data_IF_117859883431
#
_entry.id   IF_117859883431
#
_cell.length_a   1.000
_cell.length_b   1.000
_cell.length_c   1.000
_cell.angle_alpha   90.00
_cell.angle_beta   90.00
_cell.angle_gamma   90.00
#
_symmetry.space_group_name_H-M   'P 1'
#
loop_
_entity.id
_entity.type
_entity.pdbx_description
1 polymer ?
#
# COMPACT_ATOMS: atom_id res chain seq x y z
N UNK A 1 -72.48 -6.66 -18.29
CA UNK A 1 -72.11 -6.13 -19.88
C UNK A 1 -70.88 -6.09 -20.20
N UNK A 2 -70.15 -6.84 -20.97
CA UNK A 2 -69.34 -6.29 -21.98
C UNK A 2 -68.11 -5.11 -21.42
N UNK A 3 -66.89 -5.66 -21.58
CA UNK A 3 -65.38 -6.64 -22.34
C UNK A 3 -64.55 -6.05 -21.77
N UNK A 4 -63.63 -7.24 -21.99
CA UNK A 4 -62.29 -7.45 -21.27
C UNK A 4 -61.57 -6.51 -22.99
N UNK A 5 -60.77 -6.00 -22.64
CA UNK A 5 -59.59 -6.64 -24.16
C UNK A 5 -57.93 -6.91 -23.26
N UNK A 6 -57.35 -7.70 -22.98
CA UNK A 6 -55.62 -8.18 -22.39
C UNK A 6 -54.97 -7.69 -23.40
N UNK A 7 -54.39 -6.92 -23.76
CA UNK A 7 -52.80 -6.51 -24.48
C UNK A 7 -52.24 -8.31 -24.28
N UNK A 8 -51.72 -8.43 -25.75
CA UNK A 8 -51.08 -9.49 -25.74
C UNK A 8 -49.40 -9.69 -25.44
N UNK A 9 -49.29 -10.80 -24.62
CA UNK A 9 -47.99 -11.65 -23.86
C UNK A 9 -48.17 -13.02 -24.43
N UNK A 10 -47.20 -13.48 -25.07
CA UNK A 10 -46.81 -14.81 -25.09
C UNK A 10 -46.91 -15.61 -26.35
N UNK A 11 -45.73 -15.22 -27.28
CA UNK A 11 -45.02 -17.07 -28.32
C UNK A 11 -43.46 -17.25 -28.03
N UNK A 12 -43.66 -18.10 -27.16
CA UNK A 12 -43.10 -19.03 -26.90
C UNK A 12 -42.80 -19.85 -28.34
N UNK A 13 -41.27 -20.22 -28.36
CA UNK A 13 -40.47 -21.66 -28.64
C UNK A 13 -38.92 -21.68 -28.67
N UNK A 14 -38.26 -22.05 -27.94
CA UNK A 14 -37.58 -23.75 -27.76
C UNK A 14 -36.46 -24.07 -27.69
N UNK A 15 -35.37 -24.37 -27.63
CA UNK A 15 -34.54 -25.30 -27.82
C UNK A 15 -33.70 -25.52 -29.12
N UNK A 16 -32.59 -25.45 -28.57
CA UNK A 16 -31.61 -26.92 -29.34
C UNK A 16 -30.05 -26.75 -28.46
N UNK A 17 -29.82 -27.66 -27.39
CA UNK A 17 -28.61 -28.35 -27.12
C UNK A 17 -27.46 -27.73 -27.21
N UNK A 18 -26.42 -27.54 -25.73
CA UNK A 18 -25.70 -28.33 -24.88
C UNK A 18 -24.85 -29.20 -25.59
N UNK A 19 -23.52 -28.58 -25.27
CA UNK A 19 -22.23 -28.95 -24.65
C UNK A 19 -22.04 -28.59 -23.73
N UNK A 20 -21.44 -28.93 -22.21
CA UNK A 20 -20.97 -30.10 -22.05
C UNK A 20 -19.33 -29.78 -22.39
N UNK A 21 -18.77 -29.08 -21.91
CA UNK A 21 -17.89 -29.46 -20.47
C UNK A 21 -16.20 -29.22 -20.73
N UNK A 22 -15.38 -29.05 -20.01
CA UNK A 22 -14.20 -29.01 -19.82
C UNK A 22 -12.78 -29.01 -20.69
N UNK A 23 -12.55 -27.67 -20.38
CA UNK A 23 -11.12 -27.66 -20.37
C UNK A 23 -10.76 -26.78 -18.81
N UNK A 24 -10.25 -28.08 -18.09
CA UNK A 24 -9.39 -26.83 -16.56
C UNK A 24 -8.02 -27.19 -17.18
N UNK A 25 -7.37 -26.21 -16.67
CA UNK A 25 -5.48 -26.73 -16.40
C UNK A 25 -4.80 -25.99 -17.11
N UNK A 26 -4.51 -25.25 -17.10
CA UNK A 26 -3.05 -24.52 -17.16
C UNK A 26 -3.13 -23.12 -16.92
N UNK A 27 -2.83 -22.32 -15.73
CA UNK A 27 -1.30 -22.58 -14.68
C UNK A 27 -0.93 -21.68 -14.92
N UNK A 28 -1.17 -20.51 -14.57
CA UNK A 28 -0.58 -19.44 -13.46
C UNK A 28 -1.20 -19.10 -12.03
N UNK A 29 -0.70 -19.21 -11.32
CA UNK A 29 -0.63 -19.24 -9.85
C UNK A 29 -2.35 -18.26 -9.31
N UNK A 30 -3.18 -18.45 -8.64
CA UNK A 30 -3.81 -17.22 -7.93
C UNK A 30 -2.65 -16.57 -6.95
N UNK A 31 -2.10 -15.52 -7.39
CA UNK A 31 -0.94 -14.84 -6.32
C UNK A 31 -2.24 -13.79 -5.66
N UNK A 32 -2.03 -14.40 -4.48
CA UNK A 32 -3.07 -13.59 -3.46
C UNK A 32 -3.51 -12.07 -3.59
N UNK A 33 -4.54 -11.42 -4.09
CA UNK A 33 -5.11 -10.55 -3.93
C UNK A 33 -4.25 -9.55 -3.24
N UNK A 34 -3.60 -8.69 -3.86
CA UNK A 34 -2.65 -8.29 -2.82
C UNK A 34 -2.23 -7.11 -1.67
N UNK A 35 -3.98 -6.66 -1.47
CA UNK A 35 -4.33 -5.93 -0.70
C UNK A 35 -4.71 -7.31 0.47
N UNK A 36 -5.07 -8.21 0.92
CA UNK A 36 -4.90 -8.86 1.63
C UNK A 36 -3.71 -9.17 2.36
N UNK A 37 -2.12 -9.70 1.13
CA UNK A 37 -1.08 -9.51 1.88
C UNK A 37 -0.45 -8.40 3.03
N UNK A 38 -0.95 -7.42 2.45
CA UNK A 38 -0.82 -5.87 3.30
C UNK A 38 -1.08 -5.86 4.61
N UNK A 39 -2.32 -6.58 4.52
CA UNK A 39 -3.36 -6.15 5.83
C UNK A 39 -2.40 -6.92 7.26
N UNK A 40 -2.07 -5.98 8.25
CA UNK A 40 -1.44 -6.63 9.13
C UNK A 40 -0.79 -5.36 10.14
N UNK A 41 -0.02 -6.07 10.83
CA UNK A 41 1.15 -5.21 11.79
C UNK A 41 2.22 -5.39 11.69
N UNK A 42 2.88 -4.20 11.50
CA UNK A 42 4.30 -3.69 11.26
C UNK A 42 5.15 -3.10 11.70
N UNK A 43 5.88 -3.13 11.68
CA UNK A 43 7.42 -2.16 12.60
C UNK A 43 8.53 -1.67 11.21
N UNK A 44 8.58 -0.46 11.51
CA UNK A 44 9.76 -0.43 10.56
C UNK A 44 10.94 -1.01 10.71
N UNK A 45 11.92 -1.46 9.85
CA UNK A 45 12.85 -2.25 10.36
C UNK A 45 13.88 -1.62 9.40
N UNK A 46 13.70 -0.63 8.39
CA UNK A 46 14.64 -0.21 7.82
C UNK A 46 14.84 0.93 7.06
N UNK A 47 15.31 2.22 6.76
CA UNK A 47 15.06 3.29 5.70
C UNK A 47 16.38 3.36 5.28
N UNK A 48 16.37 2.77 3.61
CA UNK A 48 17.40 2.40 3.12
C UNK A 48 17.53 4.12 1.63
N UNK A 49 18.05 4.78 2.01
CA UNK A 49 17.93 5.69 0.69
C UNK A 49 19.78 5.84 -0.23
N UNK A 50 19.02 5.60 -1.51
CA UNK A 50 20.09 5.90 -2.62
C UNK A 50 20.55 6.84 -3.41
N UNK A 51 20.73 7.59 -3.15
CA UNK A 51 20.78 8.88 -4.15
C UNK A 51 22.08 8.69 -5.46
N UNK A 52 21.20 8.36 -6.91
CA UNK A 52 22.15 8.50 -8.23
C UNK A 52 23.19 7.04 -8.28
N UNK A 53 24.36 7.58 -8.22
CA UNK A 53 25.08 6.11 -8.06
C UNK A 53 25.75 5.87 -6.96
N UNK A 54 25.43 6.76 -5.94
CA UNK A 54 26.42 7.00 -4.47
C UNK A 54 25.97 5.04 -3.80
N UNK A 55 26.56 4.55 -2.90
CA UNK A 55 26.07 3.41 -2.00
C UNK A 55 24.68 3.82 -1.39
N UNK A 56 23.81 2.96 -1.69
CA UNK A 56 22.62 2.62 -0.46
C UNK A 56 23.22 2.66 0.68
N UNK A 57 22.59 3.68 1.84
CA UNK A 57 22.46 4.09 2.77
C UNK A 57 21.36 3.26 4.05
N UNK A 58 21.64 2.76 4.89
CA UNK A 58 20.66 2.85 5.88
C UNK A 58 20.73 3.54 7.06
N UNK A 59 19.39 4.52 6.86
CA UNK A 59 19.42 6.01 7.43
C UNK A 59 18.62 4.95 9.30
N UNK A 60 17.89 4.08 9.33
CA UNK A 60 17.35 3.74 10.51
C UNK A 60 18.24 3.56 11.50
N UNK A 61 19.16 2.79 11.88
CA UNK A 61 20.29 2.92 12.75
C UNK A 61 20.71 4.14 13.03
N UNK A 62 21.12 5.23 12.16
CA UNK A 62 21.38 6.26 12.92
C UNK A 62 19.48 7.19 13.38
N UNK A 63 18.53 7.29 13.01
CA UNK A 63 17.57 7.69 13.36
C UNK A 63 17.55 6.87 15.32
N UNK A 64 17.36 5.79 15.55
CA UNK A 64 17.45 5.51 16.52
C UNK A 64 18.78 5.48 17.82
N UNK A 65 20.05 5.60 16.98
CA UNK A 65 20.88 6.40 17.73
C UNK A 65 21.09 7.81 18.30
N UNK A 66 20.40 8.70 17.50
CA UNK A 66 19.83 10.30 18.08
C UNK A 66 18.73 10.54 18.53
N UNK A 67 17.82 9.45 19.35
CA UNK A 67 16.92 9.45 20.34
C UNK A 67 15.46 9.38 19.59
N UNK A 68 15.43 8.98 18.49
CA UNK A 68 14.10 8.64 17.36
C UNK A 68 14.02 7.31 18.09
N UNK A 69 14.18 6.91 19.24
CA UNK A 69 13.74 5.51 20.01
C UNK A 69 12.62 5.06 19.11
N UNK A 70 11.39 6.01 19.41
CA UNK A 70 10.08 5.86 19.61
C UNK A 70 9.98 4.88 17.91
N UNK A 71 9.98 4.76 17.09
CA UNK A 71 9.99 4.18 15.77
C UNK A 71 10.23 2.73 15.89
N UNK A 72 10.85 2.07 17.02
CA UNK A 72 11.07 0.79 17.34
C UNK A 72 9.82 0.35 17.84
N UNK A 73 9.50 0.83 18.71
CA UNK A 73 7.79 0.63 19.40
C UNK A 73 6.64 0.67 19.04
N UNK A 74 6.66 1.77 17.25
CA UNK A 74 6.14 2.12 16.70
C UNK A 74 5.64 0.93 15.58
N UNK A 75 3.79 0.81 15.84
CA UNK A 75 3.38 -0.44 15.07
C UNK A 75 2.39 0.10 14.00
N UNK A 76 2.92 0.04 12.42
CA UNK A 76 1.69 0.52 11.82
C UNK A 76 0.76 -0.36 11.35
N UNK A 77 -0.58 -0.51 11.60
CA UNK A 77 -1.71 -1.43 11.61
C UNK A 77 -2.61 -0.63 10.08
N UNK A 78 -1.92 -1.71 9.05
CA UNK A 78 -2.77 -2.18 7.77
C UNK A 78 -4.29 -2.74 7.94
N UNK A 79 -5.38 -2.27 8.10
CA UNK A 79 -6.65 -2.42 8.42
C UNK A 79 -7.28 -3.17 7.07
N UNK A 80 -7.86 -4.19 6.94
CA UNK A 80 -8.41 -4.91 5.86
C UNK A 80 -9.53 -3.76 5.07
N UNK A 81 -10.36 -2.76 6.07
CA UNK A 81 -11.17 -1.85 5.99
C UNK A 81 -10.52 -0.75 4.73
N UNK A 82 -9.38 -0.61 4.54
CA UNK A 82 -8.50 0.38 4.31
C UNK A 82 -7.92 1.58 4.67
N UNK A 83 -8.09 1.46 6.32
CA UNK A 83 -7.91 1.91 6.75
C UNK A 83 -6.28 2.17 8.19
N UNK A 84 -5.61 3.15 7.94
CA UNK A 84 -4.09 2.87 8.73
C UNK A 84 -4.03 3.67 10.19
N UNK A 85 -3.68 2.63 11.02
CA UNK A 85 -3.56 3.71 12.44
C UNK A 85 -1.73 3.26 12.57
N UNK A 86 -2.07 4.00 13.86
CA UNK A 86 -0.53 3.43 14.55
C UNK A 86 -0.93 3.33 16.11
N UNK A 87 -0.02 2.78 16.97
CA UNK A 87 -0.53 2.57 18.19
C UNK A 87 -0.16 3.59 18.99
N UNK A 88 0.71 4.09 18.15
CA UNK A 88 1.49 5.92 18.98
C UNK A 88 1.95 5.36 20.47
N UNK A 89 2.46 4.90 20.77
CA UNK A 89 3.65 4.48 22.06
C UNK A 89 4.12 5.84 22.87
N UNK A 90 4.02 5.61 24.42
CA UNK A 90 4.55 6.98 24.93
C UNK A 90 5.76 7.31 24.66
N UNK A 91 6.82 6.66 23.89
CA UNK A 91 7.90 6.88 23.40
C UNK A 91 7.73 7.64 22.10
N UNK A 92 6.74 7.78 21.49
CA UNK A 92 6.62 8.81 20.31
C UNK A 92 5.77 10.13 20.70
N UNK A 93 5.20 10.05 21.77
CA UNK A 93 4.11 11.38 22.14
C UNK A 93 4.73 12.64 22.11
N UNK A 94 5.97 13.01 21.95
CA UNK A 94 6.56 14.49 22.50
C UNK A 94 7.10 14.85 21.19
N UNK A 95 7.27 13.59 20.50
CA UNK A 95 7.80 13.28 18.56
C UNK A 95 6.93 13.10 17.52
N UNK A 96 5.40 13.49 17.77
CA UNK A 96 4.51 13.40 16.87
C UNK A 96 4.71 14.58 15.84
N UNK A 97 4.82 15.76 16.43
CA UNK A 97 5.00 16.83 15.09
C UNK A 97 6.13 16.08 14.05
N UNK A 98 7.47 16.05 14.94
CA UNK A 98 8.94 15.43 14.04
C UNK A 98 8.65 14.34 13.50
N UNK A 99 7.65 13.26 13.44
CA UNK A 99 7.45 11.62 12.85
C UNK A 99 6.66 12.31 11.31
N UNK A 100 5.74 13.13 11.48
CA UNK A 100 5.02 13.80 10.20
C UNK A 100 5.86 14.75 9.53
N UNK A 101 6.69 15.03 10.27
CA UNK A 101 7.95 16.61 9.15
C UNK A 101 8.67 15.39 9.02
N UNK A 102 9.15 14.02 8.97
CA UNK A 102 9.88 12.79 8.18
C UNK A 102 9.02 12.31 7.55
N UNK A 103 7.71 12.71 6.91
CA UNK A 103 7.39 11.82 6.14
C UNK A 103 6.57 10.74 6.53
N UNK A 104 6.14 10.08 7.70
CA UNK A 104 6.07 9.23 8.26
C UNK A 104 4.44 9.34 8.46
N UNK A 105 3.63 8.84 7.57
CA UNK A 105 2.17 8.62 7.77
C UNK A 105 2.03 7.50 9.09
N UNK A 106 0.83 8.23 9.96
CA UNK A 106 0.92 7.66 11.32
C UNK A 106 -0.65 7.54 11.06
N UNK A 107 -1.46 8.42 10.07
CA UNK A 107 -3.03 7.41 10.38
C UNK A 107 -3.04 8.06 8.91
N UNK A 108 -4.56 7.28 8.40
CA UNK A 108 -5.02 7.95 7.11
C UNK A 108 -5.78 6.43 6.59
N UNK A 109 -6.06 6.44 5.38
CA UNK A 109 -6.15 5.76 4.37
C UNK A 109 -5.54 4.93 3.20
N UNK A 110 -5.44 3.46 2.95
CA UNK A 110 -4.43 3.05 2.11
C UNK A 110 -5.09 2.20 1.38
N UNK A 111 -4.93 1.55 0.13
CA UNK A 111 -5.11 0.98 -1.00
C UNK A 111 -4.36 0.66 -1.89
N UNK A 112 -4.55 -0.97 -2.61
CA UNK A 112 -3.51 -1.35 -3.31
C UNK A 112 -4.10 -1.89 -4.53
N UNK A 113 -3.20 -1.17 -5.76
CA UNK A 113 -3.67 -1.92 -7.17
C UNK A 113 -1.95 -2.25 -8.07
N UNK A 114 -2.54 -3.64 -8.15
CA UNK A 114 -1.15 -4.25 -8.89
C UNK A 114 -0.28 -4.50 -7.73
N UNK A 115 1.31 -3.87 -8.41
CA UNK A 115 2.66 -3.45 -7.88
C UNK A 115 2.67 -1.94 -6.44
N UNK A 116 1.34 -1.57 -7.09
CA UNK A 116 1.52 -0.26 -5.88
C UNK A 116 0.30 -0.16 -4.74
N UNK A 117 0.84 0.72 -3.55
CA UNK A 117 0.40 1.01 -2.25
C UNK A 117 0.29 2.26 -2.66
N UNK A 118 -1.19 3.09 -2.02
CA UNK A 118 -1.56 4.27 -2.47
C UNK A 118 -1.42 4.24 -0.68
N UNK A 119 -0.93 5.33 -0.39
CA UNK A 119 -1.46 6.03 1.32
C UNK A 119 -1.98 7.27 1.03
N UNK A 120 -2.96 7.85 1.74
CA UNK A 120 -3.99 9.20 1.65
C UNK A 120 -3.92 9.16 3.21
N UNK A 121 -2.87 10.38 3.49
CA UNK A 121 -3.31 11.20 4.95
C UNK A 121 -4.49 11.77 4.88
N UNK A 122 -4.90 12.39 6.22
CA UNK A 122 -5.70 13.38 6.22
C UNK A 122 -5.86 14.31 6.08
N UNK A 123 -5.21 15.25 5.11
CA UNK A 123 -5.37 16.30 4.53
C UNK A 123 -5.81 15.86 3.71
N UNK A 124 -5.93 14.65 2.66
CA UNK A 124 -5.71 14.40 1.56
C UNK A 124 -4.80 13.88 0.52
N UNK A 125 -3.60 14.16 1.22
CA UNK A 125 -2.18 13.78 0.21
C UNK A 125 -2.42 12.60 -0.26
N UNK A 126 -1.84 12.07 -1.38
CA UNK A 126 -1.55 10.85 -1.93
C UNK A 126 -0.42 10.69 -2.68
N UNK A 127 0.36 9.58 -2.06
CA UNK A 127 1.46 9.11 -2.06
C UNK A 127 1.39 7.42 -2.32
N UNK A 128 2.17 7.21 -3.44
CA UNK A 128 2.61 6.06 -4.27
C UNK A 128 3.69 5.55 -3.93
N UNK A 129 3.74 4.58 -3.64
CA UNK A 129 4.68 3.43 -3.36
C UNK A 129 4.62 1.96 -4.61
N UNK A 130 5.75 1.60 -4.76
CA UNK A 130 5.88 0.29 -5.31
C UNK A 130 5.97 -0.28 -3.92
N UNK A 131 5.75 -1.96 -3.92
CA UNK A 131 5.70 -2.64 -3.32
C UNK A 131 6.29 -4.00 -3.16
N UNK A 132 6.22 -4.68 -2.59
CA UNK A 132 6.84 -6.11 -2.23
C UNK A 132 6.92 -6.74 -0.87
N UNK A 133 6.01 -8.29 -1.15
CA UNK A 133 5.96 -9.00 0.13
C UNK A 133 6.72 -10.09 0.49
N UNK A 134 7.90 -10.58 1.26
CA UNK A 134 8.49 -11.56 0.81
C UNK A 134 8.53 -11.95 2.34
N UNK A 135 7.67 -13.44 3.06
CA UNK A 135 8.16 -13.89 4.35
C UNK A 135 7.27 -12.92 5.05
N UNK A 136 7.83 -12.13 6.22
CA UNK A 136 7.45 -11.13 7.68
C UNK A 136 8.00 -9.70 6.97
N UNK A 137 8.30 -9.61 6.08
CA UNK A 137 8.91 -7.90 5.69
C UNK A 137 8.29 -7.69 4.12
N UNK A 138 8.11 -6.46 4.43
CA UNK A 138 7.22 -5.72 3.53
C UNK A 138 8.32 -4.66 3.18
N UNK A 139 8.39 -4.36 1.73
CA UNK A 139 8.93 -3.63 1.46
C UNK A 139 8.21 -2.31 0.80
N UNK A 140 8.22 -0.66 0.85
CA UNK A 140 7.74 0.28 0.11
C UNK A 140 8.98 0.91 -0.55
N UNK A 141 8.79 1.41 -1.55
CA UNK A 141 10.05 2.01 -2.32
C UNK A 141 9.29 3.42 -2.91
N UNK A 142 9.53 4.58 -3.20
CA UNK A 142 9.30 5.76 -3.83
C UNK A 142 10.58 6.33 -4.57
N UNK A 143 10.37 6.68 -5.49
CA UNK A 143 11.66 7.42 -5.98
C UNK A 143 11.27 9.24 -6.48
N UNK A 144 12.09 9.93 -5.68
CA UNK A 144 11.74 11.47 -5.75
C UNK A 144 12.97 11.42 -6.77
N UNK A 145 12.83 12.79 -7.65
CA UNK A 145 13.94 13.10 -8.64
C UNK A 145 13.39 15.20 -8.27
N UNK A 146 14.39 15.56 -7.41
CA UNK A 146 14.96 17.21 -7.14
C UNK A 146 15.61 17.65 -8.43
N UNK A 147 15.13 19.05 -8.76
CA UNK A 147 15.66 19.81 -9.20
C UNK A 147 16.50 20.89 -8.76
N UNK A 148 17.72 21.23 -8.65
CA UNK A 148 18.41 22.59 -7.94
C UNK A 148 17.91 23.42 -8.99
N UNK A 149 16.86 24.95 -8.74
CA UNK A 149 16.74 25.86 -9.28
C UNK A 149 18.30 27.19 -10.03
N UNK A 150 18.86 26.40 -8.93
CA UNK A 150 20.20 27.72 -9.27
C UNK A 150 21.30 26.59 -10.22
N UNK A 151 21.25 25.80 -9.77
CA UNK A 151 22.60 24.64 -10.36
C UNK A 151 22.06 24.04 -11.69
N UNK A 152 20.65 23.85 -11.87
CA UNK A 152 20.20 22.84 -12.97
C UNK A 152 20.64 21.97 -12.36
N UNK A 153 21.08 21.17 -11.70
CA UNK A 153 21.65 20.11 -11.11
C UNK A 153 20.05 18.98 -11.30
N UNK A 154 20.01 17.96 -11.41
CA UNK A 154 19.49 16.69 -10.64
C UNK A 154 19.49 15.93 -9.98
N UNK A 155 19.22 15.30 -9.10
CA UNK A 155 18.97 14.68 -8.05
C UNK A 155 18.58 13.68 -8.05
N UNK A 156 18.49 11.85 -8.11
CA UNK A 156 17.12 11.15 -8.40
C UNK A 156 17.63 10.35 -6.62
N UNK A 157 16.68 10.53 -6.08
CA UNK A 157 16.61 9.37 -4.69
C UNK A 157 15.87 8.51 -4.66
N UNK A 158 16.35 7.35 -4.30
CA UNK A 158 15.81 5.81 -4.09
C UNK A 158 15.42 6.04 -2.11
N UNK A 159 14.28 5.89 -2.01
CA UNK A 159 13.81 5.48 -0.95
C UNK A 159 12.86 4.37 -0.32
N UNK A 160 13.57 3.53 0.16
CA UNK A 160 12.94 2.22 0.91
C UNK A 160 13.03 1.73 2.21
N UNK A 161 11.44 2.33 2.42
CA UNK A 161 11.03 1.85 3.80
C UNK A 161 10.89 -0.05 3.92
N UNK A 162 11.25 -0.23 4.85
CA UNK A 162 11.36 -1.50 5.31
C UNK A 162 10.72 -2.30 6.24
N UNK A 163 9.42 -2.64 6.30
CA UNK A 163 8.56 -3.21 7.28
C UNK A 163 9.03 -4.40 8.07
N UNK A 164 8.97 -5.28 9.31
CA UNK A 164 8.82 -6.38 9.72
C UNK A 164 7.65 -6.41 10.31
N UNK A 165 7.03 -8.02 10.24
CA UNK A 165 5.42 -8.28 10.38
C UNK A 165 5.67 -7.81 12.02
N UNK A 166 4.52 -7.44 13.14
CA UNK A 166 4.91 -7.15 14.21
C UNK A 166 3.95 -8.45 15.12
#
# INVERSE_FOLDING_TARGET
MKNTKISTWSTRLLAVVLMATLVVSCGKKDDPTAANAVVGNWKLAGLLVKEDNDPEKDLFPFLVLFGETCFTDLVFSFNANGTLSTNNPASCKDVNESIEEEGVITSGKWSVNGTKITMIDTDGVKDEYDYTIAGDMLSMVQTVTETDPATKKTVTTKITAKYKKA
#
